data_IF_132351031364
#
_entry.id   IF_132351031364
#
_cell.length_a   1.000
_cell.length_b   1.000
_cell.length_c   1.000
_cell.angle_alpha   90.00
_cell.angle_beta   90.00
_cell.angle_gamma   90.00
#
_symmetry.space_group_name_H-M   'P 1'
#
loop_
_entity.id
_entity.type
_entity.pdbx_description
1 polymer ?
#
# COMPACT_ATOMS: atom_id res chain seq x y z
N UNK A 1 5.28 -14.56 -8.25
CA UNK A 1 4.97 -16.08 -7.02
C UNK A 1 4.14 -16.67 -8.41
N UNK A 2 2.73 -16.21 -8.67
CA UNK A 2 1.76 -17.04 -9.44
C UNK A 2 2.45 -17.70 -11.06
N UNK A 3 3.01 -16.92 -11.72
CA UNK A 3 3.98 -17.34 -12.84
C UNK A 3 4.55 -18.71 -12.33
N UNK A 4 5.16 -19.39 -11.53
CA UNK A 4 6.01 -20.15 -11.14
C UNK A 4 4.42 -21.12 -10.50
N UNK A 5 3.94 -20.60 -9.50
CA UNK A 5 3.51 -21.80 -9.18
C UNK A 5 2.28 -22.52 -10.54
N UNK A 6 2.01 -21.83 -11.02
CA UNK A 6 1.17 -22.00 -12.32
C UNK A 6 2.00 -23.22 -13.23
N UNK A 7 3.38 -22.38 -13.46
CA UNK A 7 3.89 -22.90 -14.58
C UNK A 7 5.34 -24.11 -13.99
N UNK A 8 5.32 -24.04 -12.67
CA UNK A 8 5.91 -25.46 -12.47
C UNK A 8 5.36 -25.89 -10.99
N UNK A 9 4.51 -26.07 -10.90
CA UNK A 9 3.32 -26.47 -10.26
C UNK A 9 4.47 -26.75 -8.62
N UNK A 10 5.33 -25.96 -7.96
CA UNK A 10 5.85 -26.25 -6.89
C UNK A 10 4.74 -25.48 -6.09
N UNK A 11 4.62 -25.93 -4.54
CA UNK A 11 4.02 -24.88 -3.59
C UNK A 11 4.72 -24.26 -3.04
N UNK A 12 4.29 -22.54 -3.37
CA UNK A 12 4.70 -21.56 -2.64
C UNK A 12 4.40 -21.11 -0.89
N UNK A 13 5.64 -21.86 -0.19
CA UNK A 13 5.26 -20.83 1.53
C UNK A 13 6.07 -19.40 1.55
N UNK A 14 5.19 -19.02 2.42
CA UNK A 14 5.72 -17.73 3.16
C UNK A 14 5.83 -18.04 4.56
N UNK A 15 6.79 -17.51 4.96
CA UNK A 15 6.69 -17.50 6.76
C UNK A 15 7.21 -16.12 7.08
N UNK A 16 6.25 -15.58 7.98
CA UNK A 16 6.49 -13.74 8.41
C UNK A 16 7.20 -14.07 9.49
N UNK A 17 8.14 -13.38 9.56
CA UNK A 17 9.46 -12.99 10.27
C UNK A 17 8.39 -12.11 11.65
N UNK A 18 9.56 -11.41 12.05
CA UNK A 18 9.01 -9.83 12.90
C UNK A 18 7.63 -8.94 12.50
N UNK A 19 7.67 -8.66 11.18
CA UNK A 19 7.05 -7.74 10.49
C UNK A 19 6.75 -8.59 9.01
N UNK A 20 5.60 -8.00 8.59
CA UNK A 20 4.92 -8.71 7.27
C UNK A 20 3.56 -7.86 7.15
N UNK A 21 4.15 -6.47 6.85
CA UNK A 21 2.73 -5.64 6.87
C UNK A 21 2.59 -5.11 5.25
N UNK A 22 1.71 -4.57 5.38
CA UNK A 22 1.22 -3.76 3.65
C UNK A 22 1.51 -4.33 2.58
N UNK A 23 2.51 -3.79 1.63
CA UNK A 23 2.70 -4.44 0.64
C UNK A 23 3.31 -6.12 0.31
N UNK A 24 4.26 -6.63 2.16
CA UNK A 24 4.44 -7.37 2.03
C UNK A 24 3.44 -8.36 2.68
N UNK A 25 2.91 -7.73 3.31
CA UNK A 25 1.17 -8.90 3.07
C UNK A 25 1.01 -9.16 2.14
N UNK A 26 0.25 -7.98 0.81
CA UNK A 26 -0.32 -8.15 -0.39
C UNK A 26 0.51 -9.45 -1.53
N UNK A 27 1.96 -9.38 -1.06
CA UNK A 27 2.67 -10.26 -1.47
C UNK A 27 2.81 -11.85 -1.03
N UNK A 28 2.46 -11.69 0.16
CA UNK A 28 2.69 -13.36 1.15
C UNK A 28 0.74 -13.97 0.85
N UNK A 29 -0.01 -13.03 0.19
CA UNK A 29 -1.12 -13.38 -0.27
C UNK A 29 -1.01 -14.59 -0.94
N UNK A 30 -0.27 -14.54 -1.99
CA UNK A 30 0.03 -15.40 -3.17
C UNK A 30 0.64 -16.68 -3.17
N UNK A 31 0.48 -16.92 -1.32
CA UNK A 31 1.39 -17.90 -1.74
C UNK A 31 0.39 -19.09 -1.24
N UNK A 32 0.68 -20.58 -1.20
CA UNK A 32 -0.19 -21.44 -0.99
C UNK A 32 -0.28 -21.88 0.68
N UNK A 33 1.02 -21.28 1.60
CA UNK A 33 0.66 -21.42 3.17
C UNK A 33 1.51 -20.27 3.62
N UNK A 34 0.53 -19.48 4.31
CA UNK A 34 1.15 -18.73 5.50
C UNK A 34 1.46 -19.39 6.82
N UNK A 35 2.53 -18.82 7.34
CA UNK A 35 3.28 -19.16 8.63
C UNK A 35 3.47 -18.04 9.07
N UNK A 36 2.97 -17.69 10.50
CA UNK A 36 3.39 -16.55 11.39
C UNK A 36 3.60 -16.90 13.00
N UNK A 37 4.69 -15.93 13.89
CA UNK A 37 4.60 -16.31 15.05
C UNK A 37 3.41 -15.81 15.66
N UNK A 38 3.31 -15.85 17.28
CA UNK A 38 2.52 -14.85 17.66
C UNK A 38 2.92 -13.64 17.81
N UNK A 39 4.04 -13.05 17.75
CA UNK A 39 5.11 -12.15 17.76
C UNK A 39 5.26 -11.26 16.45
N UNK A 40 4.48 -11.99 15.53
CA UNK A 40 4.72 -11.51 14.08
C UNK A 40 3.53 -9.79 13.66
N UNK A 41 4.20 -8.77 13.58
CA UNK A 41 3.06 -7.85 13.05
C UNK A 41 2.91 -8.16 11.77
N UNK A 42 1.52 -8.37 11.57
CA UNK A 42 1.03 -8.54 10.19
C UNK A 42 -0.39 -7.55 9.96
N UNK A 43 -0.61 -7.51 8.82
CA UNK A 43 -1.87 -6.35 8.34
C UNK A 43 -1.59 -5.41 7.41
N UNK A 44 -2.25 -3.91 8.19
CA UNK A 44 -1.81 -2.81 7.01
C UNK A 44 -2.43 -3.13 5.91
N UNK A 45 -3.91 -3.71 5.85
CA UNK A 45 -4.49 -3.22 4.87
C UNK A 45 -5.13 -2.35 4.20
N UNK A 46 -3.93 -1.67 2.89
CA UNK A 46 -4.41 -0.44 3.17
C UNK A 46 -3.46 0.68 2.35
N UNK A 47 -3.82 1.71 1.60
CA UNK A 47 -2.77 2.32 0.46
C UNK A 47 -3.02 3.39 1.16
N UNK A 48 -2.05 4.18 1.75
CA UNK A 48 -1.49 5.87 1.60
C UNK A 48 -0.93 6.27 1.06
N UNK A 49 -1.09 7.46 0.68
CA UNK A 49 -0.53 8.36 -0.17
C UNK A 49 0.17 10.06 1.39
N UNK A 50 1.12 10.25 1.05
CA UNK A 50 1.84 10.97 1.85
C UNK A 50 2.50 12.47 0.77
N UNK A 51 1.97 13.25 1.36
CA UNK A 51 2.37 14.39 0.63
C UNK A 51 2.78 15.92 1.47
N UNK A 52 3.53 16.37 1.54
CA UNK A 52 3.35 17.31 2.26
C UNK A 52 3.62 18.44 1.16
N UNK A 53 2.89 19.92 2.17
CA UNK A 53 3.17 21.01 1.68
C UNK A 53 3.76 22.06 2.65
N UNK A 54 4.45 22.65 1.74
CA UNK A 54 5.58 23.33 2.21
C UNK A 54 5.52 25.09 1.79
N UNK A 55 4.00 25.35 1.39
CA UNK A 55 3.63 26.91 0.46
C UNK A 55 4.27 28.00 1.75
N UNK A 56 3.39 27.10 3.20
CA UNK A 56 3.32 27.87 4.18
C UNK A 56 4.67 28.42 4.84
N UNK A 57 6.07 27.51 4.92
CA UNK A 57 7.03 27.19 5.01
C UNK A 57 8.05 28.32 4.14
N UNK A 58 7.93 28.20 2.64
CA UNK A 58 8.45 28.85 1.92
C UNK A 58 8.19 30.74 1.69
N UNK A 59 6.70 30.93 1.80
CA UNK A 59 6.27 31.99 2.49
C UNK A 59 7.47 32.51 3.00
N UNK A 60 7.21 31.86 4.53
CA UNK A 60 7.99 33.04 5.87
C UNK A 60 9.33 32.96 5.17
N UNK A 61 10.19 32.00 4.52
CA UNK A 61 11.16 32.20 3.59
C UNK A 61 11.53 33.09 2.86
N UNK A 62 10.22 33.67 2.02
CA UNK A 62 10.91 34.49 1.26
C UNK A 62 10.95 34.37 -0.37
N UNK A 63 10.70 32.69 -0.29
CA UNK A 63 10.88 31.72 -1.34
C UNK A 63 9.33 31.72 -2.09
N UNK A 64 9.30 32.29 -3.31
CA UNK A 64 8.67 31.78 -4.61
C UNK A 64 9.11 30.67 -5.65
N UNK A 65 8.32 29.57 -5.37
CA UNK A 65 7.82 28.58 -6.59
C UNK A 65 7.20 28.93 -7.77
N UNK A 66 7.73 29.34 -9.19
CA UNK A 66 7.18 29.67 -10.76
C UNK A 66 7.18 28.28 -11.27
N UNK A 67 6.06 27.67 -11.54
CA UNK A 67 5.61 26.65 -12.20
C UNK A 67 5.30 26.87 -13.62
N UNK A 68 5.97 26.39 -14.69
CA UNK A 68 5.40 26.60 -15.85
C UNK A 68 5.29 24.91 -16.75
N UNK A 69 4.30 24.29 -16.74
CA UNK A 69 3.64 23.28 -17.37
C UNK A 69 2.88 23.00 -18.35
N UNK A 70 3.23 21.82 -19.33
CA UNK A 70 2.36 21.99 -20.12
C UNK A 70 1.03 21.34 -20.05
N UNK A 71 1.04 20.91 -18.95
CA UNK A 71 -1.05 20.61 -18.44
C UNK A 71 -1.26 20.55 -17.23
N UNK A 72 -2.17 20.66 -16.99
CA UNK A 72 -2.97 20.73 -15.68
C UNK A 72 -2.58 20.09 -14.55
N UNK A 73 -2.33 18.50 -15.00
CA UNK A 73 -2.49 17.67 -13.53
C UNK A 73 -0.57 17.38 -13.43
N UNK A 74 0.08 17.63 -14.66
CA UNK A 74 1.42 17.71 -14.48
C UNK A 74 2.48 17.84 -13.67
N UNK A 75 2.21 18.52 -12.55
CA UNK A 75 2.56 18.73 -11.10
C UNK A 75 1.62 18.41 -10.10
N UNK A 76 0.80 17.52 -10.34
CA UNK A 76 0.31 17.07 -9.30
C UNK A 76 1.22 16.80 -8.22
N UNK A 77 0.51 16.86 -7.15
CA UNK A 77 1.54 16.24 -5.89
C UNK A 77 2.63 17.33 -5.75
N UNK A 78 2.56 18.52 -6.42
CA UNK A 78 3.70 19.50 -6.10
C UNK A 78 3.73 20.07 -4.48
N UNK A 79 4.93 20.10 -4.11
CA UNK A 79 5.22 20.50 -2.13
C UNK A 79 5.20 22.11 -2.38
N UNK A 80 5.03 22.85 -3.06
CA UNK A 80 5.27 24.53 -3.10
C UNK A 80 3.92 24.92 -3.04
N UNK A 81 2.65 24.36 -3.44
CA UNK A 81 1.73 24.59 -3.06
C UNK A 81 0.28 24.02 -2.76
N UNK A 82 -0.68 24.55 -2.44
CA UNK A 82 -1.82 23.53 -2.24
C UNK A 82 -2.02 22.77 -3.26
N UNK A 83 -2.84 21.39 -3.12
CA UNK A 83 -3.61 20.47 -3.88
C UNK A 83 -4.75 21.21 -3.91
N UNK A 84 -5.48 21.26 -5.64
CA UNK A 84 -6.53 21.29 -5.84
C UNK A 84 -7.39 20.26 -5.40
N UNK A 85 -8.89 20.36 -5.53
CA UNK A 85 -9.61 19.31 -5.50
C UNK A 85 -9.32 18.39 -6.30
N UNK A 86 -9.46 18.56 -7.71
CA UNK A 86 -9.26 17.84 -8.88
C UNK A 86 -8.35 16.68 -8.37
N UNK A 87 -6.90 17.06 -8.24
CA UNK A 87 -5.93 16.46 -8.00
C UNK A 87 -5.91 15.49 -6.72
N UNK A 88 -6.65 16.42 -5.49
CA UNK A 88 -7.37 15.31 -4.58
C UNK A 88 -7.86 14.26 -5.19
N UNK A 89 -8.85 14.26 -5.59
CA UNK A 89 -10.13 13.06 -6.10
C UNK A 89 -9.26 12.37 -6.95
N UNK A 90 -8.44 12.59 -7.96
CA UNK A 90 -7.82 11.98 -8.75
C UNK A 90 -6.89 10.81 -8.01
N UNK A 91 -6.10 11.60 -7.10
CA UNK A 91 -5.02 10.74 -6.07
C UNK A 91 -5.93 9.82 -5.08
N UNK A 92 -7.19 10.34 -4.47
CA UNK A 92 -7.99 9.53 -3.31
C UNK A 92 -8.75 7.94 -4.84
N UNK A 93 -9.08 8.28 -5.91
CA UNK A 93 -9.07 7.61 -6.99
C UNK A 93 -8.04 6.29 -6.69
N UNK A 94 -7.00 6.39 -7.03
CA UNK A 94 -6.22 5.76 -6.98
C UNK A 94 -5.30 4.93 -5.75
N UNK A 95 -5.47 5.87 -5.22
CA UNK A 95 -5.63 4.61 -3.63
C UNK A 95 -6.47 4.05 -3.01
N UNK A 96 -7.89 4.44 -3.70
CA UNK A 96 -8.76 3.35 -3.31
C UNK A 96 -8.79 2.13 -4.27
N UNK A 97 -8.29 2.26 -5.83
CA UNK A 97 -7.80 1.17 -6.46
C UNK A 97 -6.86 0.22 -6.45
N UNK A 98 -6.08 0.48 -5.49
CA UNK A 98 -4.59 0.13 -5.03
C UNK A 98 -5.24 -0.88 -3.69
N UNK A 99 -6.06 -0.25 -2.92
CA UNK A 99 -6.62 -0.62 -1.71
C UNK A 99 -7.47 -1.85 -2.46
N UNK A 100 -8.48 -1.29 -3.21
CA UNK A 100 -9.60 -2.76 -3.93
C UNK A 100 -8.65 -4.07 -4.07
N UNK A 101 -7.39 -3.10 -5.09
CA UNK A 101 -6.77 -4.55 -5.44
C UNK A 101 -6.03 -5.48 -4.35
N UNK A 102 -5.22 -4.62 -3.22
CA UNK A 102 -5.03 -5.27 -2.00
C UNK A 102 -6.15 -6.46 -1.12
N UNK A 103 -7.13 -6.03 -1.19
CA UNK A 103 -8.32 -6.42 -0.53
C UNK A 103 -8.69 -7.72 -0.98
N UNK A 104 -8.85 -7.37 -2.55
CA UNK A 104 -8.88 -8.71 -3.26
C UNK A 104 -7.81 -9.66 -3.43
N UNK A 105 -6.61 -9.24 -2.99
CA UNK A 105 -6.11 -10.20 -2.44
C UNK A 105 -6.21 -10.84 -1.14
N UNK A 106 -6.52 -10.24 -0.23
CA UNK A 106 -6.66 -10.70 1.16
C UNK A 106 -7.95 -11.40 1.34
N UNK A 107 -9.18 -11.38 0.63
CA UNK A 107 -10.20 -12.16 1.19
C UNK A 107 -9.76 -13.38 0.48
N UNK A 108 -9.60 -13.95 -0.39
CA UNK A 108 -9.32 -15.58 -0.42
C UNK A 108 -8.59 -16.19 0.49
N UNK A 109 -7.02 -15.74 0.73
CA UNK A 109 -6.29 -15.88 1.33
C UNK A 109 -6.79 -15.75 3.35
N UNK A 110 -7.40 -15.17 3.48
CA UNK A 110 -8.46 -15.05 4.85
C UNK A 110 -9.22 -16.28 5.04
N UNK A 111 -9.34 -17.27 3.77
CA UNK A 111 -10.11 -18.63 4.02
C UNK A 111 -9.57 -19.94 4.25
N UNK A 112 -8.14 -19.32 3.92
CA UNK A 112 -6.68 -20.56 3.76
C UNK A 112 -6.05 -20.61 4.59
N UNK A 113 -5.84 -19.53 5.32
CA UNK A 113 -5.17 -19.46 6.29
C UNK A 113 -5.03 -20.23 7.62
N UNK A 114 -4.17 -21.15 7.40
CA UNK A 114 -4.03 -22.36 8.46
C UNK A 114 -3.07 -21.75 10.02
N UNK A 115 -3.42 -20.45 10.73
CA UNK A 115 -3.10 -20.45 11.85
C UNK A 115 -3.10 -21.24 12.80
N UNK A 116 -1.61 -21.88 13.11
CA UNK A 116 -1.24 -22.60 13.94
C UNK A 116 -0.97 -21.99 15.22
N UNK A 117 -1.05 -20.77 15.56
CA UNK A 117 -0.86 -20.03 16.59
C UNK A 117 -1.89 -18.84 16.01
N UNK A 118 -2.53 -18.61 17.35
CA UNK A 118 -3.42 -17.28 17.34
C UNK A 118 -2.65 -16.24 17.20
N UNK A 119 -2.71 -15.62 15.77
CA UNK A 119 -1.75 -14.34 15.50
C UNK A 119 -2.55 -12.78 16.16
N UNK A 120 -2.26 -12.34 17.26
CA UNK A 120 -2.65 -10.54 17.36
C UNK A 120 -2.56 -10.00 16.18
N UNK A 121 -3.48 -9.39 16.06
CA UNK A 121 -3.87 -8.58 15.05
C UNK A 121 -4.17 -9.42 13.63
N UNK A 122 -4.70 -9.78 13.11
CA UNK A 122 -6.27 -9.41 11.87
C UNK A 122 -6.85 -8.43 12.28
N UNK A 123 -6.85 -7.35 11.87
CA UNK A 123 -7.13 -6.28 12.11
C UNK A 123 -8.77 -6.43 11.34
N UNK A 124 -9.65 -6.43 12.52
CA UNK A 124 -11.21 -6.53 12.20
C UNK A 124 -11.81 -5.37 11.40
#
# INVERSE_FOLDING_TARGET
MNRVKKERKIPVVVTMADVCCSGGYMIACVADTLFATRGTMTGSIGCIMQIPNFEGLSKKLGVTYVTIKAGKMKDIGNPSREMTEEEKEYLNGFARETHDIFRNLVLPTARTLKIRTKCLMVVR
#
